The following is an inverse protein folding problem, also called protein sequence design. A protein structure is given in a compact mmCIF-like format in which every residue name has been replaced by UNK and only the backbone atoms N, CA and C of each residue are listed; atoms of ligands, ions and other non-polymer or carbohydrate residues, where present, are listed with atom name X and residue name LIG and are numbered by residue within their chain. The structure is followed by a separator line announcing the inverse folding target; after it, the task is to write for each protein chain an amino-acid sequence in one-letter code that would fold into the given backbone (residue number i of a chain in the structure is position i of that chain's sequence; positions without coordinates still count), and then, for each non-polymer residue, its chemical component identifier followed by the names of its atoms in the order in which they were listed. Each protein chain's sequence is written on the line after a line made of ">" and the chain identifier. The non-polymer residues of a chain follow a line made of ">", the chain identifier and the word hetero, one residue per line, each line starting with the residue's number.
data_IF_484874673789
#
_entry.id   IF_484874673789
#
_cell.length_a   1.000
_cell.length_b   1.000
_cell.length_c   1.000
_cell.angle_alpha   90.00
_cell.angle_beta   90.00
_cell.angle_gamma   90.00
#
_symmetry.space_group_name_H-M   'P 1'
#
loop_
_entity.id
_entity.type
_entity.pdbx_description
1 polymer ?
#
# COMPACT_ATOMS: atom_id res chain seq x y z
N UNK A 1 -5.48 3.73 6.64
CA UNK A 1 -6.64 3.58 5.33
C UNK A 1 -7.67 4.25 5.87
N UNK A 2 -8.24 3.41 7.02
CA UNK A 2 -9.70 3.65 7.15
C UNK A 2 -9.84 5.16 8.01
N UNK A 3 -8.79 5.86 8.78
CA UNK A 3 -8.80 7.13 9.24
C UNK A 3 -8.74 8.33 8.20
N UNK A 4 -7.96 8.20 6.53
CA UNK A 4 -8.18 8.43 5.61
C UNK A 4 -8.84 8.18 4.90
N UNK A 5 -10.33 7.78 4.92
CA UNK A 5 -11.31 7.39 4.11
C UNK A 5 -11.16 6.32 3.48
N UNK A 6 -10.35 5.51 3.34
CA UNK A 6 -10.33 4.71 2.27
C UNK A 6 -10.97 3.34 2.46
N UNK A 7 -12.09 2.42 2.33
CA UNK A 7 -12.55 1.21 2.46
C UNK A 7 -11.23 0.12 2.20
N UNK A 8 -11.50 -0.31 4.10
CA UNK A 8 -10.87 -1.90 3.97
C UNK A 8 -11.68 -2.78 4.14
N UNK A 9 -11.11 -4.12 3.42
CA UNK A 9 -11.74 -5.64 3.86
C UNK A 9 -10.65 -6.14 3.81
N UNK A 10 -10.82 -7.13 4.56
CA UNK A 10 -10.05 -7.99 4.98
C UNK A 10 -10.63 -9.67 3.94
N UNK A 11 -10.23 -9.88 3.11
CA UNK A 11 -10.13 -11.10 2.62
C UNK A 11 -9.16 -12.80 2.12
N UNK A 12 -10.04 -13.36 1.79
CA UNK A 12 -8.92 -14.55 0.70
C UNK A 12 -8.76 -14.01 -0.47
N UNK A 13 -7.32 -13.60 -1.01
CA UNK A 13 -6.98 -12.95 -2.08
C UNK A 13 -6.12 -14.21 -3.16
N UNK A 14 -6.43 -14.89 -4.41
CA UNK A 14 -5.83 -15.07 -5.12
C UNK A 14 -4.76 -14.38 -5.84
N UNK A 15 -4.12 -15.01 -6.95
CA UNK A 15 -2.95 -14.57 -7.77
C UNK A 15 -4.35 -13.46 -8.64
N UNK A 16 -4.85 -13.87 -8.98
CA UNK A 16 -5.33 -13.07 -9.96
C UNK A 16 -6.23 -11.75 -9.51
N UNK A 17 -6.53 -11.53 -8.74
CA UNK A 17 -6.98 -10.51 -7.55
C UNK A 17 -5.82 -9.73 -7.80
N UNK A 18 -4.60 -10.47 -7.53
CA UNK A 18 -3.43 -8.94 -7.42
C UNK A 18 -3.10 -8.90 -9.13
N UNK A 19 -3.15 -9.56 -9.85
CA UNK A 19 -2.63 -9.48 -11.64
C UNK A 19 -3.71 -8.46 -12.14
N UNK A 20 -4.84 -8.02 -11.53
CA UNK A 20 -5.72 -7.70 -11.93
C UNK A 20 -6.16 -6.00 -11.30
N UNK A 21 -5.30 -5.85 -10.11
CA UNK A 21 -5.43 -4.82 -9.10
C UNK A 21 -5.05 -3.45 -9.84
N UNK A 22 -5.69 -2.63 -9.54
CA UNK A 22 -4.77 -0.68 -10.06
C UNK A 22 -3.92 -0.58 -9.33
N UNK A 23 -4.00 -1.10 -8.09
CA UNK A 23 -2.38 -0.69 -7.29
C UNK A 23 -2.51 -1.86 -6.46
N UNK A 24 -1.06 -2.00 -5.82
CA UNK A 24 -0.84 -3.32 -4.85
C UNK A 24 0.40 -2.52 -4.27
N UNK A 25 0.58 -2.88 -2.92
CA UNK A 25 2.08 -1.95 -2.45
C UNK A 25 2.03 -2.90 -1.13
N UNK A 26 3.43 -3.40 -0.99
CA UNK A 26 3.58 -4.06 0.63
C UNK A 26 4.02 -3.09 1.80
N UNK A 27 4.06 -3.97 3.07
CA UNK A 27 4.43 -3.40 4.09
C UNK A 27 5.15 -4.09 4.86
N UNK A 28 6.13 -3.30 6.28
CA UNK A 28 7.19 -4.08 6.93
C UNK A 28 8.12 -3.01 7.49
N UNK A 29 8.37 -3.58 8.15
CA UNK A 29 9.12 -2.28 9.63
C UNK A 29 10.01 -1.70 8.76
N UNK A 30 11.26 -2.17 7.99
CA UNK A 30 12.10 -2.10 7.63
C UNK A 30 11.65 -0.91 6.39
N UNK A 31 10.99 -1.66 5.62
CA UNK A 31 10.24 -0.99 4.08
C UNK A 31 9.25 -0.07 3.91
N UNK A 32 9.00 0.26 5.44
CA UNK A 32 7.87 0.97 5.46
C UNK A 32 6.51 0.30 4.25
N UNK A 33 6.14 1.15 3.52
CA UNK A 33 5.30 0.87 2.90
C UNK A 33 5.64 1.26 0.91
N UNK A 34 5.94 0.16 0.19
CA UNK A 34 6.48 0.33 -0.77
C UNK A 34 5.31 0.00 -2.07
N UNK A 35 5.23 0.79 -2.98
CA UNK A 35 4.67 0.49 -4.08
C UNK A 35 4.95 -0.66 -4.89
N UNK A 36 4.25 -1.60 -5.10
CA UNK A 36 4.32 -3.04 -6.10
C UNK A 36 4.08 -2.84 -7.74
N UNK A 37 4.78 -2.25 -8.50
CA UNK A 37 4.28 -1.89 -9.66
C UNK A 37 4.31 -2.79 -11.28
N UNK A 38 4.98 -4.20 -10.34
CA UNK A 38 5.18 -5.37 -11.21
C UNK A 38 5.20 -6.35 -10.69
N UNK A 39 4.86 -7.60 -11.04
CA UNK A 39 4.29 -8.87 -10.57
C UNK A 39 4.53 -10.18 -11.38
N UNK A 40 5.70 -10.73 -11.57
CA UNK A 40 5.82 -11.77 -12.63
C UNK A 40 6.04 -11.04 -13.94
N UNK A 41 6.79 -9.87 -13.90
CA UNK A 41 6.95 -9.26 -15.15
C UNK A 41 5.90 -8.64 -16.08
N UNK A 42 4.43 -8.69 -15.04
CA UNK A 42 3.43 -8.19 -15.27
C UNK A 42 3.36 -6.66 -15.09
N UNK A 43 2.84 -5.70 -15.53
CA UNK A 43 2.70 -4.16 -15.24
C UNK A 43 1.71 -4.36 -13.96
N UNK A 44 1.29 -3.69 -12.94
CA UNK A 44 0.26 -3.83 -12.01
C UNK A 44 -0.75 -2.49 -12.41
N UNK A 45 -1.64 -2.07 -12.53
CA UNK A 45 -2.53 -0.89 -13.24
C UNK A 45 -1.85 -0.63 -14.45
N UNK A 46 -1.19 0.55 -14.25
CA UNK A 46 -0.11 1.47 -14.90
C UNK A 46 1.04 1.52 -15.05
N UNK A 47 1.80 0.47 -13.90
CA UNK A 47 3.25 0.48 -13.94
C UNK A 47 3.53 1.13 -13.21
N UNK A 48 2.99 2.23 -12.39
CA UNK A 48 3.57 3.40 -12.04
C UNK A 48 2.89 3.45 -10.41
N UNK A 49 3.15 3.68 -9.26
CA UNK A 49 2.68 4.17 -7.91
C UNK A 49 1.50 4.95 -8.12
N UNK A 50 0.05 4.46 -7.58
CA UNK A 50 -1.31 4.91 -7.51
C UNK A 50 -1.74 5.72 -6.69
N UNK A 51 -2.74 6.67 -7.06
CA UNK A 51 -3.07 7.44 -5.67
C UNK A 51 -3.45 7.13 -4.62
N UNK A 52 -3.92 6.11 -4.40
CA UNK A 52 -3.92 5.50 -3.24
C UNK A 52 -2.87 5.19 -2.59
N UNK A 53 -2.02 4.46 -2.74
CA UNK A 53 -0.84 3.76 -2.47
C UNK A 53 -0.05 5.54 -1.88
N UNK A 54 0.27 6.06 -2.51
CA UNK A 54 0.82 7.47 -2.55
C UNK A 54 -0.19 8.15 -1.13
N UNK A 55 -0.94 8.05 -1.11
CA UNK A 55 -1.73 8.91 0.23
C UNK A 55 -1.19 7.69 1.44
N UNK A 56 -1.32 6.59 1.08
CA UNK A 56 -1.23 5.37 2.16
C UNK A 56 0.33 5.57 2.98
N UNK A 57 1.53 6.20 2.24
CA UNK A 57 2.42 6.16 2.12
C UNK A 57 2.35 7.81 2.66
N UNK A 58 2.19 8.73 2.70
CA UNK A 58 1.86 9.85 2.97
C UNK A 58 1.44 9.97 4.73
N UNK A 59 0.34 9.50 4.71
CA UNK A 59 -0.39 8.89 5.99
C UNK A 59 0.82 8.02 6.87
N UNK A 60 1.04 7.30 6.65
CA UNK A 60 2.06 6.65 7.29
C UNK A 60 3.32 6.98 7.65
N UNK A 61 4.43 7.97 6.65
CA UNK A 61 5.05 8.86 7.61
C UNK A 61 4.55 10.16 8.52
N UNK A 62 3.69 10.55 8.15
CA UNK A 62 2.99 11.71 8.94
C UNK A 62 2.88 10.78 10.28
N UNK A 63 2.26 9.78 10.61
CA UNK A 63 1.71 8.86 11.71
C UNK A 63 3.05 8.21 12.64
N UNK A 64 4.14 8.13 11.84
CA UNK A 64 5.65 7.42 12.28
C UNK A 64 6.70 8.83 12.95
N UNK A 65 6.01 10.27 12.96
CA UNK A 65 6.44 11.19 13.18
C UNK A 65 6.15 11.32 14.34
N UNK A 66 4.58 10.90 14.88
CA UNK A 66 3.41 11.35 16.16
C UNK A 66 3.60 10.56 17.15
N UNK A 67 3.81 9.50 16.69
CA UNK A 67 3.48 8.36 17.37
C UNK A 67 4.45 7.40 17.89
N UNK A 68 4.35 6.93 19.33
CA UNK A 68 6.03 6.70 20.10
C UNK A 68 5.93 6.31 21.13
N UNK A 69 6.15 5.40 21.31
CA UNK A 69 6.67 5.28 23.25
C UNK A 69 7.75 6.44 23.54
N UNK A 70 7.70 7.07 24.15
CA UNK A 70 8.45 7.55 24.56
C UNK A 70 9.70 7.32 25.20
N UNK A 71 10.97 7.43 24.94
CA UNK A 71 12.51 6.57 25.51
C UNK A 71 12.84 7.33 26.82
#
# INVERSE_FOLDING_TARGET
>A
AEQIGIPVRETMMTLYDVYTADEAFLTGTAAEVIPMVTLDERPIGTGKPGDITNRIIAAFREHTQSSGTPV
#
